data_IF_072739654790
#
_entry.id   IF_072739654790
#
_cell.length_a   1.000
_cell.length_b   1.000
_cell.length_c   1.000
_cell.angle_alpha   90.00
_cell.angle_beta   90.00
_cell.angle_gamma   90.00
#
_symmetry.space_group_name_H-M   'P 1'
#
loop_
_entity.id
_entity.type
_entity.pdbx_description
1 polymer ?
#
# COMPACT_ATOMS: atom_id res chain seq x y z
N UNK A 1 47.49 16.01 -29.59
CA UNK A 1 46.20 16.00 -28.85
C UNK A 1 45.34 15.00 -29.14
N UNK A 2 44.85 14.34 -28.69
CA UNK A 2 43.65 13.01 -29.67
C UNK A 2 42.55 12.95 -28.70
N UNK A 3 41.37 12.80 -29.16
CA UNK A 3 40.37 12.34 -28.95
C UNK A 3 40.06 12.25 -26.78
N UNK A 4 39.11 13.01 -26.94
CA UNK A 4 37.90 13.39 -26.61
C UNK A 4 37.48 11.68 -26.33
N UNK A 5 36.56 10.83 -25.23
CA UNK A 5 35.43 10.49 -24.84
C UNK A 5 35.35 9.24 -25.53
N UNK A 6 35.51 7.46 -24.78
CA UNK A 6 34.37 7.48 -23.99
C UNK A 6 34.43 7.18 -22.91
N UNK A 7 34.44 7.37 -21.83
CA UNK A 7 34.11 6.77 -20.66
C UNK A 7 32.57 7.27 -19.75
N UNK A 8 32.13 7.68 -20.29
CA UNK A 8 30.40 7.92 -20.05
C UNK A 8 29.60 6.47 -20.85
N UNK A 9 29.83 5.58 -20.23
CA UNK A 9 29.03 4.48 -20.58
C UNK A 9 28.18 4.67 -19.01
N UNK A 10 26.72 4.95 -19.22
CA UNK A 10 25.68 3.90 -19.31
C UNK A 10 25.43 4.37 -17.57
N UNK A 11 25.11 5.22 -16.82
CA UNK A 11 24.04 5.07 -15.76
C UNK A 11 22.87 4.92 -16.39
N UNK A 12 22.54 3.65 -16.96
CA UNK A 12 21.24 3.69 -17.27
C UNK A 12 20.05 3.56 -15.86
N UNK A 13 19.81 4.55 -15.55
CA UNK A 13 18.63 4.54 -14.38
C UNK A 13 17.16 4.28 -15.11
N UNK A 14 16.49 3.34 -14.76
CA UNK A 14 15.76 2.44 -14.68
C UNK A 14 14.58 2.96 -14.38
N UNK A 15 14.04 4.29 -14.29
CA UNK A 15 12.70 4.57 -13.49
C UNK A 15 12.07 3.76 -13.24
N UNK A 16 11.73 3.33 -12.25
CA UNK A 16 10.86 2.24 -11.63
C UNK A 16 9.56 3.54 -11.12
N UNK A 17 8.32 3.30 -12.17
CA UNK A 17 7.37 4.41 -11.90
C UNK A 17 6.53 3.32 -10.15
N UNK A 18 7.46 4.50 -9.23
CA UNK A 18 5.99 4.38 -7.92
C UNK A 18 4.99 4.49 -8.03
N UNK A 19 4.13 3.55 -8.05
CA UNK A 19 3.05 3.70 -7.99
C UNK A 19 2.43 4.44 -6.87
N UNK A 20 1.75 5.55 -6.67
CA UNK A 20 1.17 6.54 -5.70
C UNK A 20 -0.49 6.26 -4.81
N UNK A 21 0.41 4.86 -4.08
CA UNK A 21 -0.77 4.53 -3.36
C UNK A 21 -1.47 5.73 -2.48
N UNK A 22 -3.07 5.52 -2.68
CA UNK A 22 -3.93 6.30 -2.26
C UNK A 22 -5.01 5.83 -0.83
N UNK A 23 -5.57 6.23 0.12
CA UNK A 23 -5.71 6.19 0.90
C UNK A 23 -7.61 5.20 0.15
N UNK A 24 -7.64 4.08 0.96
CA UNK A 24 -9.27 3.50 0.62
C UNK A 24 -10.32 4.95 0.77
N UNK A 25 -10.92 4.77 -0.18
CA UNK A 25 -12.49 5.65 0.05
C UNK A 25 -12.95 5.56 1.31
N UNK A 26 -13.64 6.44 2.37
CA UNK A 26 -14.39 6.30 3.41
C UNK A 26 -13.21 5.99 4.64
N UNK A 27 -12.62 5.09 4.65
CA UNK A 27 -11.18 4.62 6.01
C UNK A 27 -11.16 5.48 6.60
N UNK A 28 -11.17 5.10 7.86
CA UNK A 28 -10.11 5.86 9.27
C UNK A 28 -9.43 5.40 9.77
N UNK A 29 -8.57 5.28 10.40
CA UNK A 29 -7.91 5.12 11.65
C UNK A 29 -8.82 4.68 12.77
N UNK A 30 -9.82 5.01 12.78
CA UNK A 30 -10.94 5.22 14.32
C UNK A 30 -11.44 3.47 14.04
N UNK A 31 -11.87 3.55 12.53
CA UNK A 31 -12.61 2.29 12.02
C UNK A 31 -11.70 1.10 12.29
N UNK A 32 -10.96 1.38 11.33
CA UNK A 32 -9.43 0.13 11.41
C UNK A 32 -8.63 -0.15 12.30
N UNK A 33 -8.44 0.66 13.17
CA UNK A 33 -7.37 0.29 14.46
C UNK A 33 -6.28 -0.20 14.05
N UNK A 34 -6.58 -1.62 14.48
CA UNK A 34 -5.03 -2.62 14.17
C UNK A 34 -5.08 -2.83 13.13
N UNK A 35 -6.83 -3.33 12.07
CA UNK A 35 -6.72 -3.68 10.99
C UNK A 35 -5.51 -2.88 10.10
N UNK A 36 -5.32 -1.58 10.42
CA UNK A 36 -4.39 -0.53 9.34
C UNK A 36 -5.89 0.24 8.41
N UNK A 37 -5.51 1.40 8.08
CA UNK A 37 -6.17 1.30 6.84
C UNK A 37 -5.69 0.94 5.98
N UNK A 38 -6.68 0.51 4.53
CA UNK A 38 -6.31 0.35 2.92
C UNK A 38 -5.58 1.09 2.33
N UNK A 39 -4.48 1.00 1.64
CA UNK A 39 -4.08 1.84 0.60
C UNK A 39 -3.87 0.71 -0.69
N UNK A 40 -4.21 1.68 -1.64
CA UNK A 40 -4.14 1.06 -3.31
C UNK A 40 -4.01 2.15 -4.13
N UNK A 41 -3.25 1.03 -5.29
CA UNK A 41 -2.82 1.83 -6.20
C UNK A 41 -4.28 2.23 -7.58
N UNK A 42 -5.05 3.16 -7.78
CA UNK A 42 -5.93 3.43 -8.89
C UNK A 42 -5.24 2.73 -9.81
N UNK A 43 -4.17 3.04 -10.71
CA UNK A 43 -3.93 2.42 -11.64
C UNK A 43 -3.96 0.38 -11.85
N UNK A 44 -3.81 -0.08 -10.30
CA UNK A 44 -4.41 -1.33 -10.64
C UNK A 44 -4.92 -2.16 -10.17
N UNK A 45 -6.32 -1.19 -10.36
CA UNK A 45 -7.72 -1.67 -10.11
C UNK A 45 -8.21 -2.53 -11.29
N UNK A 46 -8.52 -4.08 -10.69
CA UNK A 46 -9.11 -4.92 -11.66
C UNK A 46 -10.32 -3.89 -11.99
N UNK A 47 -10.14 -4.86 -13.92
CA UNK A 47 -11.12 -4.28 -14.84
C UNK A 47 -12.55 -4.14 -14.15
N UNK A 48 -13.39 -3.13 -14.21
CA UNK A 48 -14.84 -3.08 -13.60
C UNK A 48 -14.68 -2.60 -12.49
N UNK A 49 -13.92 -3.03 -11.79
CA UNK A 49 -13.57 -2.58 -9.94
C UNK A 49 -13.61 -0.55 -9.98
N UNK A 50 -14.68 -0.48 -9.18
CA UNK A 50 -14.46 1.09 -8.32
C UNK A 50 -13.61 1.33 -7.25
N UNK A 51 -13.10 1.81 -7.61
CA UNK A 51 -12.44 3.07 -5.79
C UNK A 51 -13.63 2.42 -4.98
N UNK A 52 -14.81 2.70 -4.83
CA UNK A 52 -15.58 2.24 -3.44
C UNK A 52 -15.67 0.70 -3.13
N UNK A 53 -15.21 0.17 -3.94
CA UNK A 53 -15.22 -1.33 -3.76
C UNK A 53 -13.90 -2.13 -3.43
N UNK A 54 -13.10 -0.74 -3.26
CA UNK A 54 -12.01 -1.27 -2.05
C UNK A 54 -12.38 -1.18 -0.65
N UNK A 55 -11.62 -2.47 -0.12
CA UNK A 55 -11.97 -2.67 0.90
C UNK A 55 -11.27 -1.58 2.13
N UNK A 56 -11.87 -1.04 3.30
CA UNK A 56 -11.65 -0.34 3.73
C UNK A 56 -10.23 -0.41 4.70
N UNK A 57 -10.09 -1.30 5.20
CA UNK A 57 -9.12 -1.70 6.17
C UNK A 57 -7.87 -3.10 5.63
N UNK A 58 -6.97 -2.53 6.07
CA UNK A 58 -5.93 -3.40 5.08
C UNK A 58 -5.52 -4.82 5.77
N UNK A 59 -6.38 -5.39 6.94
CA UNK A 59 -6.02 -6.74 7.42
C UNK A 59 -7.18 -7.00 7.87
N UNK A 60 -8.02 -8.52 7.05
CA UNK A 60 -9.27 -9.00 7.60
C UNK A 60 -9.74 -8.64 9.33
N UNK A 61 -10.70 -9.19 9.29
CA UNK A 61 -11.39 -8.58 10.96
C UNK A 61 -10.95 -10.29 11.38
N UNK A 62 -10.83 -11.31 10.65
CA UNK A 62 -10.45 -12.65 11.17
C UNK A 62 -8.94 -12.89 10.37
N UNK A 63 -8.22 -11.97 10.69
CA UNK A 63 -7.01 -12.46 10.00
C UNK A 63 -5.84 -12.68 11.34
N UNK A 64 -4.37 -13.02 11.07
CA UNK A 64 -3.80 -12.79 12.27
C UNK A 64 -3.20 -11.69 12.87
N UNK A 65 -3.66 -10.87 12.19
CA UNK A 65 -3.41 -9.17 12.61
C UNK A 65 -4.18 -8.71 13.56
N UNK A 66 -5.73 -9.60 13.87
CA UNK A 66 -6.74 -9.01 14.36
C UNK A 66 -6.40 -10.26 15.54
N UNK A 67 -5.93 -11.36 15.64
CA UNK A 67 -5.40 -12.38 16.52
C UNK A 67 -7.17 -13.19 16.43
N UNK A 68 -7.64 -13.57 14.92
CA UNK A 68 -8.36 -14.43 14.39
C UNK A 68 -9.55 -14.11 15.22
N UNK A 69 -10.32 -12.50 15.10
CA UNK A 69 -11.39 -12.38 15.62
C UNK A 69 -11.23 -11.38 17.60
N UNK A 70 -10.02 -12.04 18.14
CA UNK A 70 -10.25 -11.59 19.52
C UNK A 70 -9.61 -9.88 19.48
N UNK A 71 -9.05 -9.32 18.55
CA UNK A 71 -8.68 -8.13 18.68
C UNK A 71 -8.99 -7.14 19.23
N UNK A 72 -10.45 -7.13 19.13
CA UNK A 72 -11.24 -5.94 19.69
C UNK A 72 -11.12 -6.18 21.45
N UNK A 73 -10.88 -7.57 21.84
CA UNK A 73 -10.92 -7.47 23.25
C UNK A 73 -9.82 -7.17 23.88
N UNK A 74 -8.25 -7.09 22.87
CA UNK A 74 -6.95 -6.73 23.80
C UNK A 74 -6.81 -4.84 23.60
N UNK A 75 -6.23 -4.97 24.65
CA UNK A 75 -5.74 -3.82 24.98
C UNK A 75 -5.42 -2.81 23.69
N UNK A 76 -5.20 -1.66 22.86
CA UNK A 76 -5.02 -1.01 21.88
C UNK A 76 -3.33 -1.14 21.82
N UNK A 77 -2.68 -1.06 23.34
CA UNK A 77 -0.87 -1.23 22.89
C UNK A 77 -0.39 -2.82 23.26
N UNK A 78 -1.31 -3.80 22.74
CA UNK A 78 -0.93 -5.21 22.37
C UNK A 78 -0.99 -5.33 20.88
N UNK A 79 0.38 -5.58 20.47
CA UNK A 79 0.86 -5.84 19.19
C UNK A 79 -0.22 -6.30 18.30
#
# INVERSE_FOLDING_TARGET
>A
MKLFTPFVILLGTSSIAWGVLVKAPGATEEECGRLGVMYYDPDELPEGANPEDVRHCDAHPLSAQNYWGWGDYLPRWFP
#
